data_IF_644998830252
#
_entry.id   IF_644998830252
#
_cell.length_a   1.000
_cell.length_b   1.000
_cell.length_c   1.000
_cell.angle_alpha   90.00
_cell.angle_beta   90.00
_cell.angle_gamma   90.00
#
_symmetry.space_group_name_H-M   'P 1'
#
loop_
_entity.id
_entity.type
_entity.pdbx_description
1 polymer ?
#
# COMPACT_ATOMS: atom_id res chain seq x y z
N UNK A 1 9.05 -8.41 -12.72
CA UNK A 1 9.55 -8.21 -11.58
C UNK A 1 8.65 -8.03 -11.00
N UNK A 2 8.76 -8.59 -9.55
CA UNK A 2 8.38 -8.69 -8.40
C UNK A 2 9.04 -7.98 -6.62
N UNK A 3 8.13 -6.68 -6.57
CA UNK A 3 8.81 -6.00 -5.91
C UNK A 3 7.61 -6.22 -4.51
N UNK A 4 8.35 -6.09 -3.12
CA UNK A 4 8.13 -6.50 -1.81
C UNK A 4 8.32 -5.53 -0.70
N UNK A 5 7.47 -4.23 -0.78
CA UNK A 5 7.70 -2.89 -0.01
C UNK A 5 7.34 -3.05 1.17
N UNK A 6 8.50 -3.04 2.41
CA UNK A 6 7.44 -3.17 3.70
C UNK A 6 7.33 -2.03 4.03
N UNK A 7 6.10 -1.97 4.95
CA UNK A 7 5.80 -1.13 6.07
C UNK A 7 6.18 -1.16 7.47
N UNK A 8 6.63 -0.39 7.77
CA UNK A 8 7.57 0.04 9.30
C UNK A 8 6.46 -0.34 10.11
N UNK A 9 6.21 -0.17 11.54
CA UNK A 9 5.36 -0.40 12.15
C UNK A 9 4.76 0.94 12.55
N UNK A 10 5.19 2.22 12.53
CA UNK A 10 5.25 3.43 13.17
C UNK A 10 5.43 4.41 11.64
N UNK A 11 5.25 4.56 10.56
CA UNK A 11 5.91 5.23 9.39
C UNK A 11 5.63 6.96 9.60
N UNK A 12 6.46 7.68 9.39
CA UNK A 12 6.17 8.86 9.10
C UNK A 12 6.36 9.46 8.14
N UNK A 13 6.16 10.75 8.23
CA UNK A 13 6.48 10.91 6.44
C UNK A 13 7.46 11.16 6.09
N UNK A 14 8.51 10.96 6.03
CA UNK A 14 9.46 10.62 5.62
C UNK A 14 9.22 9.14 4.92
N UNK A 15 8.94 8.43 5.71
CA UNK A 15 8.26 6.99 4.98
C UNK A 15 7.35 6.83 3.83
N UNK A 16 6.64 7.85 4.03
CA UNK A 16 5.57 8.05 3.17
C UNK A 16 5.78 8.80 1.63
N UNK A 17 7.05 9.75 1.78
CA UNK A 17 7.92 10.58 0.76
C UNK A 17 8.47 9.13 0.16
N UNK A 18 9.10 8.63 0.92
CA UNK A 18 10.21 7.56 0.54
C UNK A 18 9.14 6.43 -1.01
N UNK A 19 7.74 5.91 0.05
CA UNK A 19 7.12 5.18 -0.25
C UNK A 19 6.79 5.80 -1.64
N UNK A 20 6.39 6.59 -2.05
CA UNK A 20 5.66 7.77 -2.53
C UNK A 20 6.87 7.64 -4.25
N UNK A 21 8.05 8.00 -4.10
CA UNK A 21 9.52 8.11 -4.96
C UNK A 21 9.36 6.57 -5.34
N UNK A 22 9.51 5.36 -4.42
CA UNK A 22 9.80 3.68 -5.19
C UNK A 22 8.91 3.55 -5.86
N UNK A 23 7.53 3.85 -5.91
CA UNK A 23 6.08 3.62 -6.40
C UNK A 23 5.85 4.26 -7.72
N UNK A 24 6.78 5.16 -7.62
CA UNK A 24 6.90 5.94 -9.29
C UNK A 24 7.77 5.35 -10.35
N UNK A 25 8.71 5.06 -9.40
CA UNK A 25 10.25 4.19 -10.06
C UNK A 25 10.08 3.12 -10.56
N UNK A 26 8.73 2.42 -10.18
CA UNK A 26 8.01 0.85 -10.94
C UNK A 26 7.69 1.51 -12.46
N UNK A 27 7.92 0.14 -13.12
CA UNK A 27 7.00 0.29 -14.47
C UNK A 27 5.55 -0.22 -13.82
N UNK A 28 4.43 0.17 -14.88
CA UNK A 28 2.94 -0.22 -14.87
C UNK A 28 2.82 -1.07 -14.23
N UNK A 29 3.68 -2.71 -15.12
CA UNK A 29 3.71 -3.65 -14.86
C UNK A 29 4.43 -4.63 -13.73
N UNK A 30 5.29 -3.89 -12.99
CA UNK A 30 5.61 -4.30 -11.76
C UNK A 30 4.62 -5.33 -10.79
N UNK A 31 4.68 -6.50 -10.51
CA UNK A 31 3.78 -7.13 -9.13
C UNK A 31 4.47 -6.36 -8.46
N UNK A 32 3.71 -5.51 -7.37
CA UNK A 32 4.16 -4.88 -6.11
C UNK A 32 3.57 -5.47 -4.95
N UNK A 33 4.11 -5.84 -3.70
CA UNK A 33 2.89 -6.55 -2.72
C UNK A 33 3.87 -5.51 -1.50
N UNK A 34 2.87 -5.25 -0.77
CA UNK A 34 3.07 -4.62 0.79
C UNK A 34 3.11 -5.54 1.83
N UNK A 35 4.31 -5.40 2.39
CA UNK A 35 4.28 -6.32 3.70
C UNK A 35 3.89 -5.54 5.01
N UNK A 36 2.70 -5.78 5.34
CA UNK A 36 2.11 -5.02 6.38
C UNK A 36 1.48 -5.68 7.58
N UNK A 37 2.28 -6.72 7.85
CA UNK A 37 2.99 -7.48 8.83
C UNK A 37 3.18 -6.76 10.27
N UNK A 38 4.24 -5.80 10.73
CA UNK A 38 4.56 -4.81 11.30
C UNK A 38 4.09 -3.58 11.49
N UNK A 39 2.82 -3.06 10.60
CA UNK A 39 1.98 -2.25 11.14
C UNK A 39 1.25 -2.09 12.13
N UNK A 40 1.70 -0.81 13.59
CA UNK A 40 1.25 -0.78 14.57
C UNK A 40 -0.18 0.33 14.42
N UNK A 41 0.69 1.65 13.62
CA UNK A 41 -0.33 3.30 13.15
C UNK A 41 0.59 3.36 12.07
N UNK A 42 -1.05 3.42 11.04
CA UNK A 42 -0.51 4.08 9.81
C UNK A 42 -1.10 5.52 9.28
N UNK A 43 -0.26 6.63 9.07
CA UNK A 43 -0.61 7.75 8.89
C UNK A 43 -1.55 7.46 7.36
N UNK A 44 -2.03 9.09 7.75
CA UNK A 44 -2.97 9.22 6.09
C UNK A 44 -2.36 9.40 5.28
N UNK A 45 -0.83 9.81 5.27
CA UNK A 45 -0.09 9.93 3.87
C UNK A 45 0.51 8.67 3.65
N UNK A 46 0.70 8.13 4.41
CA UNK A 46 1.29 6.28 3.78
C UNK A 46 -0.52 5.57 3.13
N UNK A 47 -1.15 5.56 3.97
CA UNK A 47 -2.69 5.42 3.29
C UNK A 47 -3.19 5.73 2.18
N UNK A 48 -2.54 7.26 1.93
CA UNK A 48 -3.46 8.15 0.81
C UNK A 48 -2.36 7.65 -0.36
N UNK A 49 -0.47 7.27 -0.50
CA UNK A 49 -0.03 6.78 -1.22
C UNK A 49 -0.27 5.49 -2.02
N UNK A 50 -0.82 4.50 -0.91
CA UNK A 50 -1.05 2.91 -1.04
C UNK A 50 -2.47 3.15 -1.98
N UNK A 51 -3.36 3.87 -1.50
CA UNK A 51 -4.92 3.66 -2.21
C UNK A 51 -4.53 4.45 -3.49
N UNK A 52 -3.81 5.45 -3.91
CA UNK A 52 -3.47 6.09 -5.18
C UNK A 52 -2.98 5.14 -6.24
N UNK A 53 -1.49 4.58 -5.47
CA UNK A 53 -0.95 3.89 -6.36
C UNK A 53 -1.98 2.70 -6.56
N UNK A 54 -2.96 1.81 -6.02
CA UNK A 54 -4.05 0.88 -5.99
C UNK A 54 -4.80 1.65 -7.12
N UNK A 55 -5.27 2.89 -7.44
CA UNK A 55 -6.50 3.36 -8.01
C UNK A 55 -5.83 3.78 -9.21
N UNK A 56 -4.25 4.31 -9.33
CA UNK A 56 -4.11 4.61 -10.38
C UNK A 56 -3.22 3.91 -11.91
N UNK A 57 -3.35 2.48 -10.61
CA UNK A 57 -3.09 1.12 -11.81
C UNK A 57 -4.03 0.88 -13.07
N UNK A 58 -3.34 0.98 -13.83
CA UNK A 58 -4.00 0.30 -14.96
C UNK A 58 -5.37 -1.02 -15.08
N UNK A 59 -6.17 -1.09 -15.82
CA UNK A 59 -6.94 -2.70 -15.37
C UNK A 59 -6.10 -3.68 -15.79
N UNK A 60 -5.43 -3.73 -17.15
CA UNK A 60 -4.11 -4.41 -17.33
C UNK A 60 -3.32 -5.09 -16.48
N UNK A 61 -2.95 -3.91 -15.74
CA UNK A 61 -1.80 -4.35 -14.61
C UNK A 61 -1.91 -4.88 -13.51
N UNK A 62 -1.43 -5.87 -13.09
CA UNK A 62 -1.36 -6.76 -12.10
C UNK A 62 -1.72 -6.16 -10.84
N UNK A 63 -2.83 -6.22 -9.66
CA UNK A 63 -3.28 -6.09 -8.83
C UNK A 63 -2.27 -6.00 -7.78
N UNK A 64 -2.29 -4.87 -6.80
CA UNK A 64 -1.32 -4.63 -5.83
C UNK A 64 -1.59 -5.52 -5.24
N UNK A 65 -0.57 -6.36 -4.41
CA UNK A 65 -1.10 -7.52 -2.97
C UNK A 65 -0.74 -6.67 -1.81
N UNK A 66 -1.40 -7.30 -0.84
CA UNK A 66 -0.74 -7.07 0.82
C UNK A 66 -1.32 -7.93 1.31
N UNK A 67 0.08 -8.03 2.10
CA UNK A 67 0.85 -9.15 2.26
C UNK A 67 0.52 -9.14 4.54
N UNK A 68 -0.17 -10.10 4.92
CA UNK A 68 -0.50 -10.42 6.13
C UNK A 68 -0.68 -9.22 6.82
N UNK A 69 -1.88 -8.05 6.35
CA UNK A 69 -2.35 -6.64 6.88
C UNK A 69 -2.83 -6.51 8.54
N UNK A 70 -1.93 -6.12 9.20
CA UNK A 70 -2.28 -5.83 10.29
C UNK A 70 -3.65 -5.32 10.71
N UNK A 71 -4.45 -5.22 11.71
CA UNK A 71 -5.91 -4.83 11.91
C UNK A 71 -5.28 -3.50 11.66
N UNK A 72 -4.46 -2.54 12.23
CA UNK A 72 -4.44 -0.89 11.91
C UNK A 72 -3.78 -1.12 10.75
N UNK A 73 -3.36 -1.76 9.90
CA UNK A 73 -3.25 -1.52 8.69
C UNK A 73 -4.77 -0.99 8.14
N UNK A 74 -5.78 -2.51 7.97
CA UNK A 74 -6.72 -2.25 7.15
C UNK A 74 -7.99 -1.12 7.81
N UNK A 75 -8.05 -1.06 9.60
CA UNK A 75 -8.34 0.10 10.25
C UNK A 75 -8.92 1.59 9.51
N UNK A 76 -6.91 2.01 9.42
CA UNK A 76 -6.59 2.82 8.66
C UNK A 76 -6.99 3.40 7.32
N UNK A 77 -7.16 2.43 6.97
CA UNK A 77 -8.00 2.47 5.24
C UNK A 77 -9.38 2.97 5.50
N UNK A 78 -10.02 2.43 6.89
CA UNK A 78 -11.32 2.25 6.90
C UNK A 78 -11.83 3.79 7.53
N UNK A 79 -11.25 4.41 8.29
CA UNK A 79 -11.15 5.50 9.13
C UNK A 79 -11.01 6.71 8.34
N UNK A 80 -10.16 6.60 7.05
CA UNK A 80 -9.89 7.28 6.10
C UNK A 80 -11.38 7.29 4.62
N UNK A 81 -12.09 6.40 4.76
CA UNK A 81 -12.95 6.14 3.88
C UNK A 81 -12.54 5.93 2.40
N UNK A 82 -11.02 5.01 2.39
CA UNK A 82 -10.34 4.80 1.46
C UNK A 82 -10.36 3.35 1.15
N UNK A 83 -11.86 2.38 2.19
CA UNK A 83 -11.55 1.27 2.13
C UNK A 83 -11.96 0.22 0.55
N UNK A 84 -12.94 1.07 -0.18
CA UNK A 84 -13.12 0.96 -1.49
C UNK A 84 -11.41 1.08 -2.14
N UNK A 85 -10.57 1.61 -2.47
CA UNK A 85 -9.59 1.87 -2.80
C UNK A 85 -8.66 0.29 -2.51
N UNK A 86 -8.54 -0.08 -1.01
CA UNK A 86 -8.03 -0.81 -0.06
C UNK A 86 -9.09 -2.37 -0.88
N UNK A 87 -9.98 -2.73 -1.27
CA UNK A 87 -10.90 -3.79 -1.86
C UNK A 87 -9.84 -3.43 -3.60
N UNK A 88 -9.21 -3.14 -4.09
CA UNK A 88 -8.80 -2.49 -5.18
C UNK A 88 -7.23 -3.41 -5.36
N UNK A 89 -6.61 -3.98 -3.95
CA UNK A 89 -6.03 -4.65 -3.70
C UNK A 89 -6.28 -6.46 -3.76
N UNK A 90 -5.27 -7.49 -4.04
CA UNK A 90 -5.27 -8.69 -3.47
C UNK A 90 -5.00 -8.89 -2.41
N UNK A 91 -5.47 -9.45 -1.26
CA UNK A 91 -4.93 -10.00 0.23
C UNK A 91 -4.61 -11.64 0.14
N UNK A 92 -3.04 -11.39 0.66
CA UNK A 92 -2.24 -12.89 0.68
C UNK A 92 -2.54 -13.09 2.11
N UNK A 93 -1.93 -14.64 2.49
CA UNK A 93 -1.39 -15.26 3.49
C UNK A 93 0.06 -14.77 3.15
#
# INVERSE_FOLDING_TARGET
>A
MSETIVIGPRPGLAEAEQLLDTLRALPPEAEVTFDAAAVESLPAACALVIAAFARHRPETAPKPRVRAPSREFVDAFSDLGLFQDLMKMEFGK
#
